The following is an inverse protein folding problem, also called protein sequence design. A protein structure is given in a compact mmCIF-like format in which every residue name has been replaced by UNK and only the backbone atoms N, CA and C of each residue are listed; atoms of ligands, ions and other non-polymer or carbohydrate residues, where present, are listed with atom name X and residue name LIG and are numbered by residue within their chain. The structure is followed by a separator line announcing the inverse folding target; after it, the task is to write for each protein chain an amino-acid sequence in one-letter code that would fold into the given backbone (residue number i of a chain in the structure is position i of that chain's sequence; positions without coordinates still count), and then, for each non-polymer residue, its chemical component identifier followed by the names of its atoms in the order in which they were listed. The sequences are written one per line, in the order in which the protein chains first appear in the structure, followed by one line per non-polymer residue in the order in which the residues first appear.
data_IF_983046303667
#
_entry.id   IF_983046303667
#
_cell.length_a   1.000
_cell.length_b   1.000
_cell.length_c   1.000
_cell.angle_alpha   90.00
_cell.angle_beta   90.00
_cell.angle_gamma   90.00
#
_symmetry.space_group_name_H-M   'P 1'
#
loop_
_entity.id
_entity.type
_entity.pdbx_description
1 polymer ?
#
# COMPACT_ATOMS: atom_id res chain seq x y z
N UNK A 1 17.22 11.71 -4.98
CA UNK A 1 16.19 10.97 -4.94
C UNK A 1 16.70 10.39 -3.44
N UNK A 2 15.50 10.38 -2.42
CA UNK A 2 16.60 9.87 -1.41
C UNK A 2 16.51 8.44 -0.94
N UNK A 3 17.45 7.31 -0.43
CA UNK A 3 17.94 6.30 -0.71
C UNK A 3 16.78 5.30 -0.23
N UNK A 4 16.52 5.74 0.50
CA UNK A 4 14.79 5.45 1.48
C UNK A 4 13.94 4.80 1.02
N UNK A 5 13.65 5.81 -0.19
CA UNK A 5 12.42 6.14 -1.13
C UNK A 5 12.47 4.57 -1.86
N UNK A 6 13.43 4.14 -2.60
CA UNK A 6 14.25 3.36 -3.08
C UNK A 6 13.64 1.95 -2.28
N UNK A 7 14.64 1.82 -1.20
CA UNK A 7 14.55 0.94 -0.26
C UNK A 7 13.04 0.50 -0.08
N UNK A 8 12.27 1.37 0.57
CA UNK A 8 10.26 0.98 0.82
C UNK A 8 9.75 0.34 -0.65
N UNK A 9 10.31 0.90 -1.80
CA UNK A 9 9.52 0.78 -3.07
C UNK A 9 9.86 -0.35 -3.17
N UNK A 10 11.06 -1.09 -3.54
CA UNK A 10 11.48 -2.28 -3.72
C UNK A 10 11.22 -3.17 -2.63
N UNK A 11 10.86 -2.87 -1.18
CA UNK A 11 10.46 -4.08 -0.33
C UNK A 11 9.26 -4.23 -1.19
N UNK A 12 8.19 -3.40 -1.19
CA UNK A 12 7.31 -3.58 -1.74
C UNK A 12 7.12 -4.23 -3.05
N UNK A 13 7.29 -4.00 -4.31
CA UNK A 13 7.19 -5.14 -5.09
C UNK A 13 7.89 -6.16 -4.88
N UNK A 14 9.12 -6.35 -4.13
CA UNK A 14 9.42 -7.72 -3.70
C UNK A 14 8.42 -8.85 -3.06
N UNK A 15 7.95 -8.11 -2.00
CA UNK A 15 6.83 -8.48 -1.03
C UNK A 15 5.75 -8.94 -2.20
N UNK A 16 5.73 -8.19 -3.27
CA UNK A 16 4.28 -8.40 -4.15
C UNK A 16 4.48 -9.46 -5.36
N UNK A 17 5.60 -9.37 -6.05
CA UNK A 17 6.39 -10.11 -6.78
C UNK A 17 6.17 -11.91 -6.17
N UNK A 18 6.42 -11.65 -4.66
CA UNK A 18 6.76 -13.07 -3.85
C UNK A 18 5.20 -13.57 -4.45
N UNK A 19 4.71 -13.23 -3.28
CA UNK A 19 2.74 -13.72 -3.31
C UNK A 19 2.17 -14.05 -4.52
N UNK A 20 2.53 -13.18 -5.52
CA UNK A 20 2.38 -13.60 -6.93
C UNK A 20 2.94 -14.98 -7.22
N UNK A 21 4.22 -14.84 -7.18
CA UNK A 21 4.69 -16.34 -7.93
C UNK A 21 4.50 -17.59 -7.05
N UNK A 22 3.57 -17.15 -5.66
CA UNK A 22 3.07 -18.34 -4.68
C UNK A 22 1.64 -18.84 -5.17
N UNK A 23 1.18 -17.47 -5.59
CA UNK A 23 -0.56 -18.48 -6.24
C UNK A 23 -0.47 -19.23 -7.10
N UNK A 24 0.56 -20.04 -7.51
CA UNK A 24 0.64 -20.92 -8.86
C UNK A 24 1.26 -21.94 -8.13
N UNK A 25 1.23 -22.30 -6.92
CA UNK A 25 1.87 -23.32 -6.50
C UNK A 25 2.71 -23.11 -5.03
N UNK A 26 3.16 -24.34 -5.08
CA UNK A 26 4.70 -23.86 -4.19
C UNK A 26 5.58 -23.76 -4.61
N UNK A 27 6.89 -22.99 -4.33
CA UNK A 27 7.87 -22.81 -4.79
C UNK A 27 9.27 -22.57 -3.87
N UNK A 28 10.27 -23.37 -4.20
CA UNK A 28 11.38 -23.31 -3.42
C UNK A 28 12.25 -22.11 -3.57
N UNK A 29 13.45 -21.41 -2.84
CA UNK A 29 13.65 -20.74 -3.05
C UNK A 29 15.05 -20.21 -4.39
N UNK A 30 15.34 -21.21 -5.04
CA UNK A 30 15.60 -21.61 -5.89
C UNK A 30 15.30 -20.88 -7.59
N UNK A 31 13.82 -21.18 -6.93
CA UNK A 31 12.78 -21.13 -8.12
C UNK A 31 12.63 -19.89 -7.87
N UNK A 32 11.96 -19.17 -7.09
CA UNK A 32 11.82 -17.80 -6.16
C UNK A 32 12.64 -16.61 -6.88
N UNK A 33 14.10 -17.30 -6.63
CA UNK A 33 15.04 -16.62 -7.06
C UNK A 33 15.11 -16.22 -8.85
N UNK A 34 14.97 -17.24 -9.38
CA UNK A 34 15.36 -17.22 -10.73
C UNK A 34 14.18 -15.94 -11.43
N UNK A 35 12.54 -16.53 -10.69
CA UNK A 35 11.17 -15.99 -11.00
C UNK A 35 11.58 -14.42 -10.94
N UNK A 36 11.80 -14.19 -9.98
CA UNK A 36 12.03 -12.88 -9.85
C UNK A 36 13.22 -11.90 -10.62
N UNK A 37 14.15 -12.39 -10.28
CA UNK A 37 15.06 -12.07 -11.77
C UNK A 37 14.42 -11.55 -12.95
N UNK A 38 13.39 -12.82 -13.54
CA UNK A 38 12.16 -12.30 -14.68
C UNK A 38 11.77 -11.19 -14.58
N UNK A 39 11.24 -10.90 -13.57
CA UNK A 39 10.93 -9.81 -13.27
C UNK A 39 11.21 -8.31 -13.14
N UNK A 40 12.80 -8.54 -13.52
CA UNK A 40 13.88 -7.31 -13.09
C UNK A 40 14.14 -6.40 -11.55
N UNK A 41 13.41 -8.23 -10.77
CA UNK A 41 13.94 -8.04 -9.53
C UNK A 41 15.28 -9.04 -8.66
N UNK A 42 16.28 -8.41 -8.45
CA UNK A 42 17.63 -8.81 -8.28
C UNK A 42 17.68 -8.76 -6.84
N UNK A 43 17.44 -10.17 -6.05
CA UNK A 43 17.70 -10.67 -4.47
C UNK A 43 18.54 -11.71 -4.67
N UNK A 44 19.21 -11.96 -3.46
CA UNK A 44 20.06 -12.99 -3.83
C UNK A 44 19.06 -14.12 -2.44
N UNK A 45 19.82 -15.80 -2.78
CA UNK A 45 18.71 -16.61 -2.16
C UNK A 45 18.81 -16.07 -0.86
N UNK A 46 19.55 -15.52 0.23
CA UNK A 46 19.52 -15.23 1.61
C UNK A 46 18.51 -14.17 1.29
N UNK A 47 18.62 -12.86 0.66
CA UNK A 47 17.03 -11.86 0.50
C UNK A 47 16.40 -12.47 0.92
N UNK A 48 16.21 -13.51 -0.61
CA UNK A 48 14.62 -14.20 -0.53
C UNK A 48 14.60 -15.08 0.63
N UNK A 49 15.04 -15.65 1.34
CA UNK A 49 15.04 -16.93 2.60
C UNK A 49 14.77 -15.67 3.22
N UNK A 50 15.01 -14.80 4.38
CA UNK A 50 14.74 -13.71 4.78
C UNK A 50 13.50 -12.88 4.88
N UNK A 51 13.08 -12.46 3.08
CA UNK A 51 11.75 -12.20 2.70
C UNK A 51 10.66 -13.28 3.05
N UNK A 52 11.01 -13.99 2.73
CA UNK A 52 9.59 -15.88 2.75
C UNK A 52 9.77 -15.84 3.96
N UNK A 53 10.93 -15.77 5.39
CA UNK A 53 10.96 -16.10 6.74
C UNK A 53 9.76 -15.00 7.46
N UNK A 54 9.76 -13.61 7.04
CA UNK A 54 9.27 -12.75 7.33
C UNK A 54 7.87 -12.69 6.76
N UNK A 55 7.70 -13.55 5.84
CA UNK A 55 6.18 -13.06 5.59
C UNK A 55 5.49 -14.47 6.32
N UNK A 56 6.34 -15.53 6.47
CA UNK A 56 5.49 -16.39 7.11
C UNK A 56 5.57 -16.45 8.29
N UNK A 57 6.24 -15.60 9.34
CA UNK A 57 6.14 -15.05 10.50
C UNK A 57 4.83 -13.88 10.50
N UNK A 58 4.26 -13.71 9.28
CA UNK A 58 3.07 -12.99 9.35
C UNK A 58 1.65 -13.90 9.02
N UNK A 59 1.93 -15.09 8.99
CA UNK A 59 1.34 -15.59 8.18
C UNK A 59 0.65 -15.64 6.63
N UNK A 60 1.30 -14.83 6.34
CA UNK A 60 1.59 -14.52 4.14
C UNK A 60 1.73 -16.26 3.65
N UNK A 61 2.77 -16.75 4.00
CA UNK A 61 2.93 -17.93 3.22
C UNK A 61 3.49 -19.20 4.62
N UNK A 62 3.07 -20.31 4.09
CA UNK A 62 3.63 -21.20 4.63
C UNK A 62 4.73 -22.72 3.89
N UNK A 63 5.55 -23.24 4.63
CA UNK A 63 6.26 -24.21 4.62
C UNK A 63 7.69 -23.84 4.92
N UNK A 64 8.49 -24.15 3.99
CA UNK A 64 9.91 -24.09 4.35
C UNK A 64 10.56 -24.26 3.18
N UNK A 65 11.91 -23.91 3.44
CA UNK A 65 13.21 -24.17 2.58
C UNK A 65 12.99 -25.50 1.65
N UNK A 66 12.75 -26.48 2.85
CA UNK A 66 12.65 -27.88 2.33
C UNK A 66 11.62 -28.27 1.38
N UNK A 67 10.19 -27.69 1.45
CA UNK A 67 8.80 -28.11 1.46
C UNK A 67 8.71 -26.83 0.19
N UNK A 68 9.74 -26.10 0.12
CA UNK A 68 8.72 -24.93 -0.84
C UNK A 68 7.74 -24.26 0.45
N UNK A 69 7.47 -22.52 -0.33
CA UNK A 69 6.74 -21.98 0.39
C UNK A 69 5.56 -22.39 -0.32
N UNK A 70 4.09 -21.69 -0.20
CA UNK A 70 3.01 -21.71 -0.88
C UNK A 70 2.04 -20.68 0.04
N UNK A 71 1.27 -20.09 -0.34
CA UNK A 71 0.07 -18.98 -0.27
C UNK A 71 -0.71 -19.41 0.78
N UNK A 72 -0.74 -18.76 1.84
CA UNK A 72 -1.99 -19.14 2.57
C UNK A 72 -3.00 -18.16 2.14
N UNK A 73 -4.41 -18.31 2.62
CA UNK A 73 -5.58 -17.40 2.81
C UNK A 73 -5.35 -16.05 2.64
N UNK A 74 -4.60 -15.85 4.05
CA UNK A 74 -4.06 -14.36 4.41
C UNK A 74 -3.47 -13.86 3.40
N UNK A 75 -2.35 -14.15 2.93
CA UNK A 75 -1.38 -14.21 1.63
C UNK A 75 -1.98 -14.34 0.30
N UNK A 76 -3.20 -14.44 -0.20
CA UNK A 76 -3.66 -14.36 -0.82
C UNK A 76 -4.60 -13.16 -0.84
N UNK A 77 -4.98 -12.39 0.44
CA UNK A 77 -5.82 -11.78 0.62
C UNK A 77 -4.92 -10.26 0.68
N UNK A 78 -3.94 -10.48 1.27
CA UNK A 78 -2.87 -9.46 1.27
C UNK A 78 -2.09 -9.05 -0.08
N UNK A 79 -1.96 -10.39 -1.14
CA UNK A 79 -1.88 -10.01 -2.80
C UNK A 79 -2.88 -9.17 -3.00
N UNK A 80 -4.58 -9.47 -2.78
CA UNK A 80 -5.21 -8.30 -3.63
C UNK A 80 -4.97 -6.90 -2.83
N UNK A 81 -4.45 -7.08 -1.72
CA UNK A 81 -4.42 -5.74 -1.00
C UNK A 81 -3.50 -4.77 -1.80
N UNK A 82 -2.07 -5.87 -2.32
CA UNK A 82 -1.16 -4.85 -3.42
C UNK A 82 -1.32 -5.17 -4.50
N UNK A 83 -2.26 -5.36 -4.89
CA UNK A 83 -3.41 -5.28 -6.31
C UNK A 83 -4.22 -3.78 -6.27
N UNK A 84 -3.98 -3.59 -4.88
CA UNK A 84 -5.31 -2.02 -5.21
C UNK A 84 -3.81 -1.22 -6.22
N UNK A 85 -4.36 -0.10 -6.93
CA UNK A 85 -4.14 0.49 -7.98
C UNK A 85 -3.22 1.19 -7.46
N UNK A 86 -2.00 1.97 -7.48
CA UNK A 86 -1.52 3.46 -6.95
C UNK A 86 -2.25 4.21 -7.23
N UNK A 87 -2.22 5.37 -6.27
CA UNK A 87 -2.58 6.37 -7.20
C UNK A 87 -1.62 7.16 -7.78
N UNK A 88 -2.74 7.25 -9.25
CA UNK A 88 -1.50 8.12 -9.71
C UNK A 88 -1.49 9.49 -9.45
N UNK A 89 -0.27 10.07 -9.86
CA UNK A 89 0.17 11.25 -9.52
C UNK A 89 -0.08 11.85 -10.61
N UNK A 90 -0.62 12.81 -11.14
CA UNK A 90 -1.13 13.54 -11.93
C UNK A 90 0.12 14.80 -11.87
N UNK A 91 0.63 14.85 -13.38
CA UNK A 91 1.05 16.30 -13.61
C UNK A 91 1.29 18.02 -12.96
N UNK A 92 -0.16 17.76 -12.50
CA UNK A 92 -0.83 18.74 -12.13
C UNK A 92 -1.64 18.63 -11.40
N UNK A 93 -1.59 19.07 -10.36
CA UNK A 93 -2.94 19.30 -8.92
C UNK A 93 -4.05 20.03 -9.43
N UNK A 94 -5.22 19.32 -9.02
CA UNK A 94 -6.60 20.05 -9.68
C UNK A 94 -6.96 20.75 -8.25
N UNK A 95 -6.22 20.65 -7.29
CA UNK A 95 -6.75 22.07 -6.15
C UNK A 95 -7.62 21.47 -5.06
N UNK A 96 -7.90 20.23 -5.28
CA UNK A 96 -8.63 19.14 -4.03
C UNK A 96 -7.92 18.61 -3.44
N UNK A 97 -8.74 18.41 -2.40
CA UNK A 97 -7.74 17.45 -1.37
C UNK A 97 -9.29 16.26 -1.40
N UNK A 98 -8.92 14.92 -0.45
CA UNK A 98 -9.31 13.72 -0.85
C UNK A 98 -8.86 13.67 0.63
N UNK A 99 -10.41 13.32 1.68
CA UNK A 99 -10.48 13.14 3.13
C UNK A 99 -10.80 11.56 2.96
N UNK A 100 -10.40 10.87 3.59
CA UNK A 100 -10.92 9.27 4.20
C UNK A 100 -10.99 9.52 5.36
N UNK A 101 -12.27 8.64 5.62
CA UNK A 101 -12.72 9.02 7.20
C UNK A 101 -13.24 7.41 7.44
N UNK A 102 -12.91 6.59 8.40
CA UNK A 102 -13.41 5.46 8.99
C UNK A 102 -14.32 5.31 9.65
N UNK A 103 -15.83 4.66 10.05
CA UNK A 103 -16.06 4.54 11.39
C UNK A 103 -16.13 2.90 11.66
N UNK A 104 -14.75 2.09 11.77
CA UNK A 104 -14.87 0.79 12.24
C UNK A 104 -14.98 0.55 13.69
N UNK A 105 -16.06 -0.19 14.30
CA UNK A 105 -15.84 -0.62 15.80
C UNK A 105 -14.77 -1.04 15.91
N UNK A 106 -14.55 -0.82 17.52
CA UNK A 106 -13.05 -1.05 18.62
C UNK A 106 -12.99 -2.57 18.26
N UNK A 107 -14.18 -3.62 18.47
CA UNK A 107 -14.34 -5.21 18.24
C UNK A 107 -13.66 -5.34 17.46
N UNK A 108 -13.02 -5.07 16.27
CA UNK A 108 -12.83 -5.13 15.18
C UNK A 108 -11.50 -4.58 14.72
N UNK A 109 -10.52 -4.36 15.47
CA UNK A 109 -9.44 -3.97 15.98
C UNK A 109 -8.47 -3.80 14.68
N UNK A 110 -8.58 -5.52 14.37
CA UNK A 110 -7.85 -6.35 13.51
C UNK A 110 -8.21 -5.24 12.08
N UNK A 111 -9.33 -5.61 11.76
CA UNK A 111 -9.56 -4.78 10.21
C UNK A 111 -9.52 -3.67 10.13
N UNK A 112 -9.16 -2.88 11.51
CA UNK A 112 -9.15 -0.99 11.53
C UNK A 112 -7.79 -1.22 11.09
N UNK A 113 -6.78 -1.82 12.07
CA UNK A 113 -5.41 -2.07 11.33
C UNK A 113 -4.93 -2.30 10.04
N UNK A 114 -5.58 -3.48 9.95
CA UNK A 114 -5.41 -3.89 8.58
C UNK A 114 -5.90 -2.08 7.28
N UNK A 115 -7.00 -1.78 7.76
CA UNK A 115 -7.04 -0.39 6.52
C UNK A 115 -6.51 0.40 6.47
N UNK A 116 -5.60 0.89 8.11
CA UNK A 116 -5.06 1.75 8.21
C UNK A 116 -3.44 1.12 7.61
N UNK A 117 -2.96 0.15 7.53
CA UNK A 117 -1.73 -0.44 6.78
C UNK A 117 -2.18 0.18 5.49
N UNK A 118 -3.68 -0.29 4.69
CA UNK A 118 -4.09 0.09 3.20
C UNK A 118 -3.76 1.76 2.52
N UNK A 119 -4.14 1.92 3.79
CA UNK A 119 -4.35 4.06 3.67
C UNK A 119 -2.73 4.29 3.72
N UNK A 120 -1.87 3.94 4.66
CA UNK A 120 -0.58 4.09 4.60
C UNK A 120 0.33 3.66 3.01
N UNK A 121 -0.44 2.98 2.65
CA UNK A 121 0.51 1.85 1.58
C UNK A 121 -0.08 2.93 0.13
N UNK A 122 -1.05 3.29 0.36
CA UNK A 122 -1.53 4.47 -0.52
C UNK A 122 -0.87 6.12 -0.62
N UNK A 123 0.06 5.99 0.49
CA UNK A 123 0.64 7.14 0.97
C UNK A 123 -0.43 8.52 1.16
N UNK A 124 -1.53 8.29 2.09
CA UNK A 124 -2.31 9.31 2.58
C UNK A 124 -1.76 9.92 3.92
N UNK A 125 -1.79 10.81 4.43
CA UNK A 125 -1.18 11.47 5.61
C UNK A 125 -2.30 11.38 6.68
N UNK A 126 -2.26 11.04 7.96
CA UNK A 126 -3.10 10.77 8.75
C UNK A 126 -3.22 12.36 9.71
N UNK A 127 -4.62 12.86 9.41
CA UNK A 127 -4.92 13.95 10.13
C UNK A 127 -5.82 13.92 11.44
N UNK A 128 -6.31 12.94 11.72
CA UNK A 128 -6.59 12.20 13.33
C UNK A 128 -6.62 11.06 12.62
N UNK A 129 -6.84 10.00 14.24
CA UNK A 129 -7.00 8.69 14.35
C UNK A 129 -7.86 7.73 13.32
N UNK A 130 -8.92 8.38 12.95
CA UNK A 130 -9.80 7.93 11.64
C UNK A 130 -9.92 8.87 10.19
N UNK A 131 -8.87 9.80 10.74
CA UNK A 131 -9.10 10.77 9.33
C UNK A 131 -8.04 10.76 8.74
N UNK A 132 -8.27 10.41 7.20
CA UNK A 132 -6.87 10.68 5.94
C UNK A 132 -6.90 11.71 5.81
N UNK A 133 -5.69 12.43 4.38
CA UNK A 133 -5.95 13.04 3.68
C UNK A 133 -5.25 12.97 2.04
N UNK A 134 -5.43 12.93 1.04
CA UNK A 134 -4.58 12.83 -0.01
C UNK A 134 -5.11 13.82 -1.14
N UNK A 135 -4.13 14.21 -1.67
CA UNK A 135 -3.76 15.18 -2.64
C UNK A 135 -4.73 15.06 -4.20
N UNK A 136 -4.72 13.54 -5.11
CA UNK A 136 -5.20 13.06 -5.78
C UNK A 136 -6.25 12.48 -5.78
N UNK A 137 -7.00 12.37 -6.68
CA UNK A 137 -7.83 11.21 -7.12
C UNK A 137 -7.50 9.94 -6.53
N UNK A 138 -8.37 9.30 -5.82
CA UNK A 138 -8.42 7.58 -5.55
C UNK A 138 -9.47 7.45 -4.87
N UNK A 139 -10.40 7.62 -5.27
CA UNK A 139 -11.69 7.09 -4.75
C UNK A 139 -12.05 5.61 -5.48
N UNK A 140 -11.55 5.32 -6.74
CA UNK A 140 -11.64 3.87 -6.69
C UNK A 140 -10.92 3.16 -6.19
N UNK A 141 -9.55 3.44 -5.86
CA UNK A 141 -9.07 2.81 -4.68
C UNK A 141 -9.46 2.43 -3.30
N UNK A 142 -10.41 3.35 -2.68
CA UNK A 142 -10.93 3.34 -1.61
C UNK A 142 -12.55 2.68 -1.40
N UNK A 143 -13.40 2.29 -2.90
CA UNK A 143 -14.27 1.64 -3.30
C UNK A 143 -13.74 0.08 -3.18
N UNK A 144 -12.56 -0.36 -3.50
CA UNK A 144 -11.72 -1.12 -3.68
C UNK A 144 -11.64 -2.54 -1.97
N UNK A 145 -11.19 -1.05 -1.74
CA UNK A 145 -10.74 -1.13 0.03
C UNK A 145 -12.01 -1.77 0.74
N UNK A 146 -13.31 -0.73 0.26
CA UNK A 146 -14.44 -1.06 1.13
C UNK A 146 -14.84 -2.46 0.89
N UNK A 147 -14.80 -2.81 -0.95
CA UNK A 147 -15.54 -3.87 -1.15
C UNK A 147 -14.68 -5.46 -0.72
N UNK A 148 -13.32 -4.92 -0.65
CA UNK A 148 -12.95 -6.04 0.25
C UNK A 148 -13.23 -6.27 2.04
N UNK A 149 -13.09 -5.11 2.02
CA UNK A 149 -12.78 -5.14 4.18
C UNK A 149 -14.22 -4.36 4.34
N UNK A 150 -14.67 -3.60 3.83
CA UNK A 150 -15.79 -3.03 4.54
C UNK A 150 -17.51 -3.18 4.59
N UNK A 151 -18.21 -2.83 5.52
CA UNK A 151 -19.70 -2.92 5.12
C UNK A 151 -19.96 -1.30 4.16
N UNK A 152 -20.96 -1.15 3.41
CA UNK A 152 -21.25 -0.29 2.77
C UNK A 152 -21.50 0.61 3.80
N UNK A 153 -20.72 1.99 3.75
CA UNK A 153 -21.10 2.67 4.97
C UNK A 153 -19.96 2.83 5.65
N UNK A 154 -19.24 1.89 5.81
CA UNK A 154 -17.77 2.18 6.95
C UNK A 154 -16.98 3.08 6.60
N UNK A 155 -16.61 3.41 4.99
CA UNK A 155 -15.38 4.43 4.68
C UNK A 155 -16.81 5.50 4.11
N UNK A 156 -15.86 7.03 4.45
CA UNK A 156 -16.50 8.06 3.94
C UNK A 156 -15.53 8.81 2.89
N UNK A 157 -15.50 9.14 2.31
CA UNK A 157 -14.42 9.77 1.36
C UNK A 157 -15.49 11.27 1.24
N UNK A 158 -14.59 12.70 1.30
CA UNK A 158 -14.71 13.87 1.07
C UNK A 158 -14.23 14.53 0.02
N UNK A 159 -14.67 15.04 -0.99
CA UNK A 159 -13.47 16.51 -1.69
C UNK A 159 -13.73 17.54 -1.04
N UNK A 160 -12.90 17.92 -1.02
CA UNK A 160 -12.92 19.67 -0.99
C UNK A 160 -11.67 20.79 -0.78
N UNK A 161 -12.10 21.45 -1.32
CA UNK A 161 -11.05 22.48 -2.16
C UNK A 161 -10.24 23.35 -0.76
N UNK A 162 -10.87 22.61 0.73
CA UNK A 162 -10.43 23.90 1.70
C UNK A 162 -9.37 22.56 2.58
N UNK A 163 -9.32 22.82 3.44
CA UNK A 163 -8.39 22.02 4.40
C UNK A 163 -7.81 23.03 5.72
N UNK A 164 -7.57 22.60 6.83
CA UNK A 164 -6.76 23.87 7.67
C UNK A 164 -5.75 22.72 7.45
N UNK A 165 -4.37 23.56 7.52
CA UNK A 165 -3.06 22.98 8.00
C UNK A 165 -2.53 23.00 5.93
N UNK A 166 -3.32 23.87 4.82
CA UNK A 166 -3.40 23.18 3.61
C UNK A 166 -1.08 23.24 2.85
N UNK A 167 -0.71 24.55 3.74
CA UNK A 167 0.22 24.91 3.06
C UNK A 167 1.50 23.43 3.87
N UNK A 168 1.10 23.03 5.18
CA UNK A 168 2.22 22.13 5.47
C UNK A 168 1.53 20.86 4.77
N UNK A 169 0.49 20.22 4.71
CA UNK A 169 0.53 19.47 3.63
C UNK A 169 0.93 19.18 2.32
N UNK A 170 0.74 20.27 1.53
CA UNK A 170 1.42 20.58 0.51
C UNK A 170 2.81 20.53 0.44
N UNK A 171 3.80 20.91 1.67
CA UNK A 171 4.92 21.00 1.64
C UNK A 171 5.31 18.91 1.89
N UNK A 172 4.27 18.38 2.32
CA UNK A 172 4.59 16.94 2.69
C UNK A 172 4.60 15.84 1.46
N UNK A 173 3.27 16.36 0.71
CA UNK A 173 3.37 15.89 -0.42
C UNK A 173 3.91 16.13 -1.39
N UNK A 174 4.30 17.73 -2.05
CA UNK A 174 6.07 17.99 -2.74
C UNK A 174 7.43 16.82 -2.46
N UNK A 175 7.30 16.75 -1.23
CA UNK A 175 8.75 15.54 -0.87
C UNK A 175 8.56 14.15 -1.80
N UNK A 176 6.94 14.29 -1.73
CA UNK A 176 6.79 12.55 -2.20
C UNK A 176 6.58 13.02 -3.51
N UNK A 177 5.92 13.43 -4.22
CA UNK A 177 5.50 13.74 -5.38
C UNK A 177 6.26 14.91 -6.22
N UNK A 178 7.47 14.73 -6.47
CA UNK A 178 8.48 15.74 -6.80
C UNK A 178 7.74 16.36 -8.24
N UNK A 179 7.33 15.61 -8.63
CA UNK A 179 6.79 15.72 -10.34
C UNK A 179 5.66 16.33 -10.27
N UNK A 180 4.90 16.50 -9.67
CA UNK A 180 3.57 16.81 -9.76
C UNK A 180 3.56 18.43 -9.61
N UNK A 181 2.95 19.68 -10.02
CA UNK A 181 2.57 20.75 -10.00
C UNK A 181 1.28 20.82 -8.77
N UNK A 182 1.73 21.18 -7.62
CA UNK A 182 1.08 21.77 -6.45
C UNK A 182 0.52 23.24 -6.83
N UNK A 183 0.07 23.47 -7.23
CA UNK A 183 -0.17 25.04 -7.51
C UNK A 183 -0.40 25.78 -6.21
N UNK A 184 -0.34 27.34 -5.97
CA UNK A 184 -0.19 28.10 -4.76
C UNK A 184 -1.28 28.23 -4.48
N UNK A 185 -1.48 27.55 -3.27
CA UNK A 185 -2.76 27.47 -2.35
C UNK A 185 -3.14 28.97 -2.18
N UNK A 186 -4.14 29.34 -2.28
CA UNK A 186 -4.54 30.63 -1.51
C UNK A 186 -5.00 30.51 -0.58
N UNK A 187 -3.79 31.01 0.52
CA UNK A 187 -4.16 31.79 1.27
C UNK A 187 -5.19 32.81 1.89
N UNK A 188 -6.34 32.54 2.17
CA UNK A 188 -6.78 33.68 2.64
C UNK A 188 -7.15 33.47 4.62
#
# INVERSE_FOLDING_TARGET
MSTEYYGERMAVDATKALLLLLKFGAKKIAELVRSLEKQGISLTPEQTRRLARRLRDRNYVKGSARSGYSLTQRGLERLETLDLPMITAPAKWDGKWRLIMFDIPEDKRLLRNQIRLLIKELRCIKLQHSVWVHPFQCFSQFEQIQSAYGRGGDILFIETDRIEGAPQLVQTFRRVYRKTDFKRIRTK
#
